data_IF_075084326686
#
_entry.id   IF_075084326686
#
_cell.length_a   1.000
_cell.length_b   1.000
_cell.length_c   1.000
_cell.angle_alpha   90.00
_cell.angle_beta   90.00
_cell.angle_gamma   90.00
#
_symmetry.space_group_name_H-M   'P 1'
#
loop_
_entity.id
_entity.type
_entity.pdbx_description
1 polymer ?
#
# COMPACT_ATOMS: atom_id res chain seq x y z
N UNK A 1 4.07 0.44 -15.75
CA UNK A 1 5.24 0.78 -15.98
C UNK A 1 5.85 1.98 -15.75
N UNK A 2 4.88 2.95 -15.77
CA UNK A 2 5.13 4.75 -16.12
C UNK A 2 4.67 5.16 -14.34
N UNK A 3 4.20 4.35 -13.73
CA UNK A 3 3.83 4.71 -12.10
C UNK A 3 5.56 3.82 -11.06
N UNK A 4 5.97 3.34 -11.65
CA UNK A 4 7.26 2.48 -10.97
C UNK A 4 8.61 3.86 -11.72
N UNK A 5 8.35 4.32 -12.56
CA UNK A 5 9.21 5.27 -12.94
C UNK A 5 9.53 6.64 -11.71
N UNK A 6 8.39 7.08 -11.61
CA UNK A 6 8.57 7.95 -10.37
C UNK A 6 8.36 7.54 -8.82
N UNK A 7 7.97 6.06 -8.71
CA UNK A 7 7.73 6.02 -7.33
C UNK A 7 8.84 5.20 -6.88
N UNK A 8 9.58 4.54 -7.52
CA UNK A 8 11.26 4.22 -6.98
C UNK A 8 12.06 5.04 -6.36
N UNK A 9 12.29 5.93 -6.86
CA UNK A 9 13.39 6.85 -6.47
C UNK A 9 12.26 7.52 -5.21
N UNK A 10 11.22 8.12 -5.62
CA UNK A 10 10.65 8.72 -4.26
C UNK A 10 10.19 7.78 -3.24
N UNK A 11 10.00 6.56 -3.08
CA UNK A 11 10.17 5.52 -1.82
C UNK A 11 11.24 5.45 -1.55
N UNK A 12 12.34 5.88 -2.36
CA UNK A 12 13.82 5.61 -1.91
C UNK A 12 14.24 6.79 -1.18
N UNK A 13 13.81 7.76 -1.49
CA UNK A 13 13.63 9.18 -0.53
C UNK A 13 12.81 9.47 0.42
N UNK A 14 11.48 9.25 0.65
CA UNK A 14 10.33 8.45 1.32
C UNK A 14 11.09 7.85 2.48
N UNK A 15 11.72 6.78 2.40
CA UNK A 15 13.03 5.79 3.37
C UNK A 15 13.76 6.62 3.62
N UNK A 16 14.27 7.67 3.41
CA UNK A 16 15.63 8.34 3.52
C UNK A 16 15.30 9.79 4.79
N UNK A 17 13.90 10.13 5.19
CA UNK A 17 13.29 11.07 5.73
C UNK A 17 13.53 10.37 7.02
N UNK A 18 14.19 11.31 7.81
CA UNK A 18 14.04 11.47 9.10
C UNK A 18 12.68 12.20 10.03
N UNK A 19 11.77 11.37 9.97
CA UNK A 19 10.44 12.46 10.91
C UNK A 19 10.37 12.02 12.11
N UNK A 20 9.50 12.89 13.09
CA UNK A 20 9.21 12.79 14.12
C UNK A 20 8.29 11.56 14.21
N UNK A 21 7.51 10.63 15.69
CA UNK A 21 6.97 9.83 15.91
C UNK A 21 5.40 10.82 15.29
N UNK A 22 4.76 12.09 16.07
CA UNK A 22 3.95 12.36 16.07
C UNK A 22 3.79 12.55 14.91
N UNK A 23 4.38 13.29 13.34
CA UNK A 23 4.16 13.56 12.47
C UNK A 23 4.16 12.20 11.22
N UNK A 24 4.95 11.07 12.08
CA UNK A 24 4.63 9.67 11.25
C UNK A 24 3.48 9.27 11.39
N UNK A 25 2.86 9.35 13.13
CA UNK A 25 2.14 8.32 13.93
C UNK A 25 0.32 9.68 12.76
N UNK A 26 -0.08 10.39 12.69
CA UNK A 26 -0.60 11.37 11.85
C UNK A 26 -0.65 11.46 10.39
N UNK A 27 0.77 10.73 9.44
CA UNK A 27 0.69 10.27 8.25
C UNK A 27 -0.07 8.71 8.06
N UNK A 28 0.41 8.14 9.36
CA UNK A 28 -0.59 6.86 9.35
C UNK A 28 -2.07 6.78 9.97
N UNK A 29 -2.08 7.35 10.30
CA UNK A 29 -3.56 7.62 10.50
C UNK A 29 -4.64 8.19 9.36
N UNK A 30 -3.68 9.23 8.71
CA UNK A 30 -4.36 9.65 7.80
C UNK A 30 -4.55 8.78 5.99
N UNK A 31 -3.01 8.19 6.15
CA UNK A 31 -3.28 6.99 5.17
C UNK A 31 -3.98 6.16 5.16
N UNK A 32 -4.60 5.31 6.36
CA UNK A 32 -5.08 4.05 6.83
C UNK A 32 -6.60 4.70 6.73
N UNK A 33 -6.87 5.66 7.33
CA UNK A 33 -7.97 6.12 6.71
C UNK A 33 -8.72 6.22 5.55
N UNK A 34 -7.60 6.75 4.66
CA UNK A 34 -7.89 7.45 3.05
C UNK A 34 -8.32 5.71 2.74
N UNK A 35 -7.21 4.85 2.48
CA UNK A 35 -7.79 3.61 2.46
C UNK A 35 -8.10 2.72 2.54
N UNK A 36 -9.34 2.46 4.21
CA UNK A 36 -10.14 2.11 4.15
C UNK A 36 -11.10 2.83 4.01
N UNK A 37 -11.65 3.83 4.06
CA UNK A 37 -13.04 4.06 3.34
C UNK A 37 -12.58 4.12 1.71
N UNK A 38 -11.66 3.89 0.70
CA UNK A 38 -11.32 3.88 -0.43
C UNK A 38 -11.83 1.91 -0.72
N UNK A 39 -11.22 1.45 -0.19
CA UNK A 39 -11.62 0.17 -0.27
C UNK A 39 -13.02 -0.19 0.42
N UNK A 40 -13.97 0.44 1.19
CA UNK A 40 -15.19 -0.10 1.73
C UNK A 40 -15.69 0.63 0.41
N UNK A 41 -15.75 2.14 -0.33
CA UNK A 41 -16.81 2.38 -1.68
C UNK A 41 -16.33 1.54 -2.74
N UNK A 42 -15.19 0.99 -2.66
CA UNK A 42 -14.83 0.59 -4.12
C UNK A 42 -15.14 -0.98 -4.39
N UNK A 43 -16.17 -1.74 -3.52
CA UNK A 43 -17.16 -3.11 -3.71
C UNK A 43 -17.75 -3.23 -5.22
N UNK A 44 -18.03 -2.14 -5.66
CA UNK A 44 -18.68 -2.05 -7.06
C UNK A 44 -17.39 -2.11 -7.84
N UNK A 45 -16.53 -1.83 -7.89
CA UNK A 45 -15.71 -1.45 -9.14
C UNK A 45 -14.91 -3.21 -9.64
N UNK A 46 -15.12 -4.25 -8.80
CA UNK A 46 -14.49 -5.63 -9.16
C UNK A 46 -16.26 -6.47 -10.08
N UNK A 47 -16.81 -5.86 -10.05
CA UNK A 47 -17.59 -6.26 -11.10
C UNK A 47 -17.57 -5.76 -12.93
N UNK A 48 -17.13 -7.33 -13.57
CA UNK A 48 -16.12 -7.05 -14.66
C UNK A 48 -17.03 -7.04 -15.97
N UNK A 49 -18.46 -6.01 -15.85
CA UNK A 49 -18.57 -5.97 -17.08
C UNK A 49 -18.71 -4.52 -17.58
N UNK A 50 -18.32 -4.04 -18.39
CA UNK A 50 -17.33 -2.90 -19.40
C UNK A 50 -16.79 -1.90 -19.12
N UNK A 51 -15.14 -2.34 -18.39
CA UNK A 51 -14.16 -1.67 -18.50
C UNK A 51 -13.42 -1.16 -19.78
N UNK A 52 -14.11 0.55 -21.06
CA UNK A 52 -13.53 1.19 -21.63
C UNK A 52 -12.33 1.68 -20.82
N UNK A 53 -11.30 0.98 -21.42
CA UNK A 53 -9.91 1.82 -21.22
C UNK A 53 -9.91 3.17 -21.39
N UNK A 54 -9.41 3.67 -20.66
CA UNK A 54 -9.76 5.68 -21.11
C UNK A 54 -8.06 5.29 -21.27
N UNK A 55 -7.42 6.15 -22.47
CA UNK A 55 -6.10 6.89 -22.58
C UNK A 55 -5.64 7.52 -21.96
N UNK A 56 -4.75 7.61 -20.80
CA UNK A 56 -4.52 8.31 -20.03
C UNK A 56 -2.97 9.00 -20.36
N UNK A 57 -2.81 10.16 -20.05
CA UNK A 57 -1.56 11.07 -20.15
C UNK A 57 -0.37 10.33 -19.26
N UNK A 58 0.57 9.75 -19.95
CA UNK A 58 1.43 9.11 -18.91
C UNK A 58 2.41 9.76 -17.82
N UNK A 59 2.61 10.62 -18.18
CA UNK A 59 3.13 12.08 -17.00
C UNK A 59 2.22 11.93 -15.80
N UNK A 60 0.79 11.88 -16.25
CA UNK A 60 0.10 11.63 -14.58
C UNK A 60 0.20 10.66 -14.09
N UNK A 61 0.70 9.37 -14.95
CA UNK A 61 0.43 8.13 -13.98
C UNK A 61 2.23 8.51 -13.24
N UNK A 62 3.31 8.88 -13.62
CA UNK A 62 4.48 9.45 -13.02
C UNK A 62 4.20 9.93 -11.63
N UNK A 63 3.28 10.99 -12.29
CA UNK A 63 3.17 11.95 -11.17
C UNK A 63 2.46 10.99 -9.51
N UNK A 64 1.13 10.73 -10.07
CA UNK A 64 0.82 9.73 -9.13
C UNK A 64 1.60 8.71 -8.31
N UNK A 65 2.48 7.93 -8.99
CA UNK A 65 3.41 7.09 -8.75
C UNK A 65 4.34 7.41 -7.70
N UNK A 66 5.14 8.88 -8.03
CA UNK A 66 5.61 9.43 -7.57
C UNK A 66 5.26 10.01 -6.12
N UNK A 67 4.12 10.20 -6.17
CA UNK A 67 3.24 10.91 -4.83
C UNK A 67 2.67 9.10 -3.89
N UNK A 68 2.10 8.74 -4.72
CA UNK A 68 2.20 7.31 -3.44
C UNK A 68 3.41 6.57 -3.57
N UNK A 69 4.88 6.93 -3.86
CA UNK A 69 6.13 6.18 -4.04
C UNK A 69 6.50 6.74 -2.17
N UNK A 70 6.75 8.20 -2.66
CA UNK A 70 7.26 8.95 -1.01
C UNK A 70 6.23 8.57 -0.09
N UNK A 71 5.16 8.97 -0.01
CA UNK A 71 4.13 8.33 1.03
C UNK A 71 4.57 6.94 1.53
N UNK A 72 4.69 5.82 0.44
CA UNK A 72 4.53 4.55 0.76
C UNK A 72 6.31 4.48 1.36
N UNK A 73 7.14 5.00 0.92
CA UNK A 73 8.59 4.94 1.43
C UNK A 73 8.66 5.47 3.06
N UNK A 74 7.92 6.49 3.38
CA UNK A 74 7.46 7.34 4.58
C UNK A 74 6.94 6.55 5.84
N UNK A 75 5.47 5.75 4.89
CA UNK A 75 5.23 4.75 5.71
C UNK A 75 5.65 3.58 5.96
N UNK A 76 6.11 3.15 4.78
CA UNK A 76 6.85 1.30 5.22
C UNK A 76 5.50 0.90 4.99
N UNK A 77 4.77 0.82 3.79
CA UNK A 77 2.93 0.29 3.57
C UNK A 77 3.66 -0.44 2.18
N UNK A 78 4.78 -0.36 1.02
CA UNK A 78 4.99 -0.54 -0.20
C UNK A 78 3.57 -0.14 -1.20
N UNK A 79 2.55 1.11 -0.58
CA UNK A 79 2.12 2.07 -1.47
C UNK A 79 0.70 1.42 -2.50
N UNK A 80 0.68 -0.16 -2.47
CA UNK A 80 0.26 -0.73 -3.28
C UNK A 80 -1.83 -0.81 -2.42
N UNK A 81 -1.61 -0.25 -1.45
CA UNK A 81 -3.19 -0.23 -0.62
C UNK A 81 -3.87 0.98 -1.23
N UNK A 82 -2.92 1.87 -2.11
CA UNK A 82 -3.52 3.03 -2.53
C UNK A 82 -3.63 2.95 -4.01
N UNK A 83 -2.41 2.56 -4.91
CA UNK A 83 -2.69 2.15 -6.60
C UNK A 83 -3.90 1.63 -6.98
N UNK A 84 -4.24 0.23 -5.81
CA UNK A 84 -5.46 -0.34 -6.54
C UNK A 84 -5.96 0.14 -6.50
N UNK A 85 -7.15 1.14 -5.44
CA UNK A 85 -8.38 2.12 -5.36
C UNK A 85 -8.15 2.88 -6.85
N UNK A 86 -7.24 3.89 -6.81
CA UNK A 86 -6.61 4.56 -8.01
C UNK A 86 -6.98 3.78 -9.25
N UNK A 87 -6.28 2.58 -9.40
CA UNK A 87 -6.18 2.48 -10.89
C UNK A 87 -7.79 1.85 -11.30
N UNK A 88 -8.28 1.56 -10.30
CA UNK A 88 -9.89 0.93 -10.42
C UNK A 88 -10.66 2.49 -10.72
N UNK A 89 -10.73 3.37 -9.92
CA UNK A 89 -11.44 4.54 -10.03
C UNK A 89 -11.21 5.45 -11.25
N UNK A 90 -9.96 5.20 -12.07
CA UNK A 90 -9.27 5.86 -13.34
C UNK A 90 -9.56 4.87 -14.53
N UNK A 91 -10.31 3.52 -14.37
CA UNK A 91 -10.82 2.39 -14.97
C UNK A 91 -9.42 1.82 -15.84
N UNK A 92 -7.94 1.99 -15.39
CA UNK A 92 -6.98 1.61 -16.19
C UNK A 92 -7.14 0.89 -16.69
N UNK A 93 -7.17 -0.57 -16.15
CA UNK A 93 -7.23 -1.92 -17.01
C UNK A 93 -7.96 -2.75 -16.28
N UNK A 94 -8.42 -4.07 -17.24
CA UNK A 94 -8.98 -5.17 -15.91
C UNK A 94 -8.91 -5.32 -14.46
N UNK A 95 -9.57 -5.85 -13.91
CA UNK A 95 -9.14 -5.81 -12.47
C UNK A 95 -8.19 -6.91 -11.99
N UNK A 96 -8.11 -8.02 -12.95
CA UNK A 96 -6.79 -9.03 -12.49
C UNK A 96 -5.34 -8.48 -12.70
N UNK A 97 -5.53 -7.14 -13.76
CA UNK A 97 -4.33 -6.54 -14.51
C UNK A 97 -4.04 -5.46 -13.43
N UNK A 98 -4.91 -4.72 -12.84
CA UNK A 98 -4.99 -4.05 -11.84
C UNK A 98 -4.13 -4.29 -10.60
N UNK A 99 -4.57 -5.59 -10.33
CA UNK A 99 -3.95 -6.19 -8.81
C UNK A 99 -2.98 -6.81 -8.79
N UNK A 100 -2.29 -7.59 -10.36
CA UNK A 100 -0.84 -7.60 -10.58
C UNK A 100 -0.12 -6.66 -10.62
N UNK A 101 0.04 -5.41 -11.25
CA UNK A 101 0.37 -4.33 -11.47
C UNK A 101 0.44 -4.09 -9.63
N UNK A 102 -0.41 -4.01 -8.98
CA UNK A 102 -0.25 -3.56 -8.05
C UNK A 102 0.72 -4.39 -6.82
N UNK A 103 1.06 -5.47 -7.16
CA UNK A 103 1.47 -6.21 -6.41
C UNK A 103 2.91 -5.80 -6.72
N UNK A 104 3.60 -6.10 -7.65
CA UNK A 104 4.89 -5.64 -8.42
C UNK A 104 5.03 -4.10 -8.17
N UNK A 105 4.18 -3.27 -7.79
CA UNK A 105 4.43 -2.31 -7.05
C UNK A 105 5.09 -2.25 -6.28
N UNK A 106 4.04 -3.15 -5.01
CA UNK A 106 4.30 -3.04 -3.77
C UNK A 106 5.67 -3.49 -3.30
N UNK A 107 6.38 -5.00 -4.25
CA UNK A 107 7.20 -5.64 -4.28
C UNK A 107 8.83 -4.43 -4.23
N UNK A 108 8.39 -4.21 -5.57
CA UNK A 108 9.36 -2.71 -5.98
C UNK A 108 9.83 -1.55 -4.78
N UNK A 109 8.44 -1.07 -4.77
CA UNK A 109 8.71 0.19 -3.99
C UNK A 109 8.85 0.18 -2.15
N UNK A 110 8.21 -1.30 -1.65
CA UNK A 110 9.11 -2.24 -0.48
C UNK A 110 10.69 -2.44 -0.22
N UNK A 111 11.38 -2.86 -1.67
CA UNK A 111 12.60 -3.07 -1.72
C UNK A 111 13.71 -1.71 -1.73
N UNK A 112 12.99 -0.20 -3.16
CA UNK A 112 13.88 0.66 -2.54
C UNK A 112 13.07 1.74 -1.26
N UNK A 113 11.99 1.67 -0.31
CA UNK A 113 11.87 2.12 0.69
C UNK A 113 13.08 1.15 1.79
N UNK A 114 13.18 -0.09 2.03
CA UNK A 114 14.23 -0.39 3.16
C UNK A 114 14.93 -0.09 2.85
N UNK A 115 15.95 -0.27 1.12
CA UNK A 115 16.92 0.30 0.93
C UNK A 115 17.48 1.86 1.22
N UNK A 116 16.14 2.64 1.15
CA UNK A 116 16.08 4.39 1.87
C UNK A 116 16.61 4.54 3.65
N UNK A 117 15.74 3.07 4.20
CA UNK A 117 15.58 3.07 5.55
C UNK A 117 17.23 2.18 6.23
N UNK A 118 17.71 1.66 5.27
CA UNK A 118 19.46 0.98 5.97
C UNK A 118 20.38 2.34 5.67
N UNK A 119 19.81 3.22 5.04
CA UNK A 119 20.96 4.35 5.36
C UNK A 119 21.03 5.37 6.31
N UNK A 120 20.09 5.07 7.48
CA UNK A 120 19.80 5.13 8.94
C UNK A 120 20.73 4.36 9.78
N UNK A 121 21.40 5.10 10.52
CA UNK A 121 22.40 4.10 11.47
C UNK A 121 21.81 3.14 12.42
N UNK A 122 21.05 3.73 13.25
CA UNK A 122 20.19 2.83 13.89
C UNK A 122 19.24 1.58 13.65
N UNK A 123 18.96 1.29 12.32
CA UNK A 123 17.51 0.66 11.25
C UNK A 123 18.76 -0.92 11.33
N UNK A 124 19.80 -1.01 11.08
CA UNK A 124 20.12 -2.24 11.25
C UNK A 124 19.85 -3.52 12.59
N UNK A 125 20.08 -2.66 13.92
CA UNK A 125 19.83 -3.32 15.00
C UNK A 125 18.15 -3.35 15.22
N UNK A 126 17.48 -2.77 14.85
CA UNK A 126 15.89 -2.52 14.74
C UNK A 126 15.52 -3.50 14.14
N UNK A 127 16.17 -4.32 12.94
CA UNK A 127 15.60 -5.18 12.22
C UNK A 127 16.14 -6.25 12.86
N UNK A 128 17.11 -6.81 13.51
CA UNK A 128 17.64 -7.95 14.04
C UNK A 128 16.93 -8.13 15.35
N UNK A 129 16.21 -7.09 15.72
CA UNK A 129 15.65 -7.52 16.77
C UNK A 129 14.02 -7.71 16.98
N UNK A 130 13.63 -7.66 15.67
CA UNK A 130 12.15 -7.52 14.82
C UNK A 130 11.68 -8.87 13.46
N UNK A 131 13.31 -9.31 13.31
CA UNK A 131 13.28 -10.53 12.61
C UNK A 131 12.29 -11.80 12.66
N UNK A 132 12.13 -11.58 14.04
CA UNK A 132 10.91 -13.16 14.34
C UNK A 132 9.38 -12.30 13.36
N UNK A 133 9.38 -11.58 13.69
CA UNK A 133 8.29 -10.71 12.76
C UNK A 133 7.73 -11.06 11.19
N UNK A 134 9.15 -11.63 10.68
CA UNK A 134 9.57 -11.57 9.58
C UNK A 134 9.00 -13.10 8.92
N UNK A 135 8.89 -14.14 9.99
CA UNK A 135 8.68 -15.15 9.70
C UNK A 135 7.08 -14.96 9.82
N UNK A 136 6.85 -14.87 10.81
CA UNK A 136 5.12 -14.29 11.25
C UNK A 136 4.44 -13.99 10.12
N UNK A 137 5.00 -12.89 9.38
CA UNK A 137 4.53 -12.54 8.20
C UNK A 137 4.41 -13.47 7.20
N UNK A 138 5.71 -14.19 6.50
CA UNK A 138 5.66 -15.17 5.87
C UNK A 138 4.26 -16.30 6.02
N UNK A 139 4.46 -16.87 7.10
CA UNK A 139 3.51 -17.72 7.39
C UNK A 139 1.90 -17.10 7.65
N UNK A 140 1.33 -15.58 7.86
CA UNK A 140 0.51 -15.39 7.67
C UNK A 140 -0.20 -14.88 6.35
N UNK A 141 0.92 -14.79 5.24
CA UNK A 141 0.63 -14.48 3.97
C UNK A 141 0.29 -15.86 3.44
N UNK A 142 1.58 -16.69 3.37
CA UNK A 142 0.83 -18.06 3.00
C UNK A 142 -0.17 -18.25 3.20
N UNK A 143 -0.78 -18.26 4.20
CA UNK A 143 -2.41 -18.75 5.08
C UNK A 143 -2.85 -17.98 4.56
N UNK A 144 -2.98 -16.74 4.02
CA UNK A 144 -4.00 -15.32 3.87
C UNK A 144 -4.12 -15.78 2.09
N UNK A 145 -3.14 -16.08 1.78
CA UNK A 145 -3.11 -16.47 -0.02
C UNK A 145 -3.88 -18.03 0.21
N UNK A 146 -3.56 -18.69 0.28
CA UNK A 146 -4.42 -20.15 0.72
C UNK A 146 -5.73 -19.82 0.76
N UNK A 147 -5.95 -19.28 1.69
CA UNK A 147 -7.75 -18.90 2.21
C UNK A 147 -8.39 -17.74 1.26
N UNK A 148 -8.03 -16.97 0.26
CA UNK A 148 -7.99 -15.97 -0.61
C UNK A 148 -8.16 -17.15 -1.93
N UNK A 149 -7.49 -18.22 -1.96
CA UNK A 149 -7.97 -18.91 -3.03
C UNK A 149 -8.86 -20.18 -3.13
N UNK A 150 -9.14 -20.44 -2.23
CA UNK A 150 -9.82 -21.54 -2.15
C UNK A 150 -11.13 -21.37 -1.16
N UNK A 151 -11.06 -20.44 -0.52
CA UNK A 151 -12.14 -20.09 0.70
C UNK A 151 -13.35 -18.74 0.03
N UNK A 152 -12.45 -17.90 0.11
CA UNK A 152 -12.97 -16.62 0.31
C UNK A 152 -13.24 -16.12 -1.09
N UNK A 153 -14.33 -15.21 -1.15
CA UNK A 153 -15.03 -14.56 -2.88
C UNK A 153 -14.26 -12.94 -2.59
N UNK A 154 -13.87 -12.78 -3.79
CA UNK A 154 -12.77 -11.35 -3.21
C UNK A 154 -13.38 -9.96 -2.65
N UNK A 155 -14.49 -10.15 -2.49
CA UNK A 155 -15.84 -8.99 -2.13
C UNK A 155 -15.39 -9.48 -0.36
N UNK A 156 -15.47 -10.69 0.32
CA UNK A 156 -15.34 -11.12 1.50
C UNK A 156 -13.87 -10.62 2.42
N UNK A 157 -13.15 -10.78 0.86
CA UNK A 157 -11.42 -10.45 1.64
C UNK A 157 -11.50 -9.08 1.73
N UNK A 158 -12.10 -8.39 0.40
CA UNK A 158 -12.11 -6.65 0.52
C UNK A 158 -12.39 -6.02 1.93
N UNK A 159 -13.49 -6.81 2.43
CA UNK A 159 -14.34 -6.10 3.51
C UNK A 159 -13.79 -6.12 5.16
N UNK A 160 -13.01 -7.93 4.85
CA UNK A 160 -12.31 -7.74 6.17
C UNK A 160 -11.28 -6.83 6.05
N UNK A 161 -10.63 -6.79 4.53
CA UNK A 161 -9.30 -6.09 5.10
C UNK A 161 -9.72 -4.86 5.04
N UNK A 162 -10.96 -4.08 4.43
CA UNK A 162 -11.06 -2.65 4.81
C UNK A 162 -11.13 -2.57 6.46
N UNK A 163 -12.56 -3.60 7.12
CA UNK A 163 -12.96 -3.83 8.86
C UNK A 163 -11.23 -3.50 9.63
N UNK A 164 -10.41 -4.32 9.19
CA UNK A 164 -9.33 -4.02 9.93
C UNK A 164 -8.26 -3.12 9.54
N UNK A 165 -7.75 -2.54 8.53
CA UNK A 165 -7.48 -1.30 8.24
C UNK A 165 -8.15 0.01 8.65
N UNK A 166 -9.97 -0.14 8.79
CA UNK A 166 -9.95 1.10 9.73
C UNK A 166 -10.28 0.95 11.13
N UNK A 167 -10.57 -0.25 11.53
CA UNK A 167 -9.92 -0.63 13.02
C UNK A 167 -8.54 -0.24 13.23
N UNK A 168 -7.48 -0.27 13.06
CA UNK A 168 -6.40 -0.34 12.73
C UNK A 168 -6.25 1.38 12.79
N UNK A 169 -6.48 2.45 12.01
CA UNK A 169 -6.86 3.40 12.15
C UNK A 169 -7.51 4.26 13.19
N UNK A 170 -8.95 3.58 13.98
CA UNK A 170 -9.13 4.54 14.81
C UNK A 170 -8.67 4.25 16.03
N UNK A 171 -8.01 3.32 15.79
CA UNK A 171 -6.69 3.04 17.37
C UNK A 171 -5.87 4.06 17.28
N UNK A 172 -5.68 4.10 16.03
CA UNK A 172 -4.49 5.26 16.35
C UNK A 172 -4.46 6.65 16.41
N UNK A 173 -5.97 7.07 15.80
CA UNK A 173 -6.62 8.29 16.01
C UNK A 173 -6.97 8.09 17.71
N UNK A 174 -7.60 7.22 17.97
CA UNK A 174 -7.63 7.38 20.06
C UNK A 174 -6.33 7.97 20.46
N UNK A 175 -4.93 7.09 19.78
CA UNK A 175 -3.88 7.34 20.63
C UNK A 175 -3.63 8.81 20.18
N UNK A 176 -3.62 9.31 19.03
CA UNK A 176 -3.24 10.49 18.65
C UNK A 176 -3.81 11.96 19.57
N UNK A 177 -5.21 11.47 19.49
CA UNK A 177 -5.87 12.63 19.86
C UNK A 177 -6.53 12.40 21.70
N UNK A 178 -6.00 11.40 22.33
CA UNK A 178 -6.23 11.21 23.74
C UNK A 178 -4.68 10.72 23.89
#
# INVERSE_FOLDING_TARGET
IPFLIGSIPMAFIGGTLIISKNIFEILLFLVLSIAGVLLLFNNKAYQENNFKIKKSNPFLFVLIGSIIGLISGIVGIGGGIFLSPILFLLKFEKPKNIVTSASIFILINSVSGILGQLTKDDVVNEILIYSPLFFCVLIGGLIGNYLNLKIFNGRVLAMITALLVIFVSIRMGIKIFL
#
